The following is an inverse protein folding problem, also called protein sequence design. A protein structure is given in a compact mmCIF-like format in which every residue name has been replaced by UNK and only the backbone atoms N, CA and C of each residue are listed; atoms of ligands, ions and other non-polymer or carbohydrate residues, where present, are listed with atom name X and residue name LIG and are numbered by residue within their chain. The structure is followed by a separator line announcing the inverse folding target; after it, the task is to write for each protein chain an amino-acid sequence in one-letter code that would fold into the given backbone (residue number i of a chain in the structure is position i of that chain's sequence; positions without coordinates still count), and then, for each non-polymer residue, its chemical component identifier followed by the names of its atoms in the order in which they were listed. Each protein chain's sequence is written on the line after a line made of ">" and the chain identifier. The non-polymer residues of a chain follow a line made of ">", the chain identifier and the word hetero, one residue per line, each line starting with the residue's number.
data_IF_252199438344
#
_entry.id   IF_252199438344
#
_cell.length_a   1.000
_cell.length_b   1.000
_cell.length_c   1.000
_cell.angle_alpha   90.00
_cell.angle_beta   90.00
_cell.angle_gamma   90.00
#
_symmetry.space_group_name_H-M   'P 1'
#
loop_
_entity.id
_entity.type
_entity.pdbx_description
1 polymer ?
#
# COMPACT_ATOMS: atom_id res chain seq x y z
N UNK A 1 -48.64 15.99 -50.71
CA UNK A 1 -48.20 17.03 -50.30
C UNK A 1 -47.79 16.39 -48.67
N UNK A 2 -46.29 15.96 -48.81
CA UNK A 2 -45.68 15.67 -47.69
C UNK A 2 -45.89 16.57 -46.15
N UNK A 3 -45.70 16.08 -45.75
CA UNK A 3 -45.65 16.44 -43.35
C UNK A 3 -45.82 15.40 -42.69
N UNK A 4 -44.46 15.26 -42.82
CA UNK A 4 -43.26 15.20 -41.34
C UNK A 4 -44.37 14.82 -39.95
N UNK A 5 -44.09 13.40 -39.68
CA UNK A 5 -44.59 13.15 -38.08
C UNK A 5 -43.30 12.27 -37.24
N UNK A 6 -42.03 13.33 -37.89
CA UNK A 6 -40.94 12.51 -37.42
C UNK A 6 -40.77 13.62 -35.92
N UNK A 7 -41.55 14.21 -35.31
CA UNK A 7 -41.27 15.28 -34.18
C UNK A 7 -41.18 15.49 -33.09
N UNK A 8 -41.41 14.00 -32.16
CA UNK A 8 -42.13 13.31 -31.45
C UNK A 8 -41.16 13.13 -30.41
N UNK A 9 -40.13 12.46 -31.05
CA UNK A 9 -39.59 11.30 -30.37
C UNK A 9 -37.99 11.92 -29.95
N UNK A 10 -37.73 13.10 -30.27
CA UNK A 10 -36.18 13.33 -30.20
C UNK A 10 -36.28 14.48 -28.81
N UNK A 11 -37.65 14.60 -28.25
CA UNK A 11 -37.47 15.71 -27.22
C UNK A 11 -37.28 15.29 -25.48
N UNK A 12 -37.20 13.44 -25.85
CA UNK A 12 -37.36 12.22 -24.07
C UNK A 12 -36.05 12.34 -24.02
N UNK A 13 -34.69 11.94 -24.65
CA UNK A 13 -33.43 11.68 -24.70
C UNK A 13 -32.41 13.31 -24.29
N UNK A 14 -32.76 14.37 -24.11
CA UNK A 14 -31.63 15.42 -24.09
C UNK A 14 -31.78 15.60 -22.72
N UNK A 15 -32.64 15.27 -22.00
CA UNK A 15 -32.94 15.50 -20.14
C UNK A 15 -32.36 14.29 -19.64
N UNK A 16 -32.27 13.47 -19.52
CA UNK A 16 -31.52 11.94 -19.17
C UNK A 16 -29.70 12.02 -19.23
N UNK A 17 -29.55 12.51 -20.76
CA UNK A 17 -27.69 12.80 -19.97
C UNK A 17 -27.10 13.86 -19.35
N UNK A 18 -27.55 15.12 -19.50
CA UNK A 18 -27.69 16.01 -18.09
C UNK A 18 -27.60 16.06 -16.73
N UNK A 19 -28.06 14.79 -16.17
CA UNK A 19 -28.03 14.50 -15.03
C UNK A 19 -26.87 13.13 -14.76
N UNK A 20 -26.79 12.37 -15.27
CA UNK A 20 -25.55 11.04 -15.69
C UNK A 20 -24.31 11.53 -15.69
N UNK A 21 -23.97 12.93 -16.41
CA UNK A 21 -22.62 13.54 -16.42
C UNK A 21 -22.51 13.94 -14.88
N UNK A 22 -23.28 14.74 -14.24
CA UNK A 22 -23.05 14.69 -12.94
C UNK A 22 -22.43 13.64 -12.00
N UNK A 23 -23.07 12.50 -11.83
CA UNK A 23 -23.12 11.62 -10.98
C UNK A 23 -21.64 10.99 -11.44
N UNK A 24 -21.12 10.72 -12.97
CA UNK A 24 -19.67 10.34 -12.95
C UNK A 24 -18.59 10.76 -12.33
N UNK A 25 -18.89 12.52 -11.62
CA UNK A 25 -17.83 13.17 -11.49
C UNK A 25 -17.40 12.95 -9.90
N UNK A 26 -18.44 12.70 -9.35
CA UNK A 26 -18.37 12.62 -8.35
C UNK A 26 -17.62 11.10 -7.57
N UNK A 27 -17.90 10.15 -8.50
CA UNK A 27 -17.52 8.91 -8.17
C UNK A 27 -15.89 9.02 -8.23
N UNK A 28 -15.24 9.79 -8.85
CA UNK A 28 -13.76 9.37 -8.50
C UNK A 28 -12.78 10.45 -7.60
N UNK A 29 -13.60 11.09 -6.84
CA UNK A 29 -13.13 12.05 -5.56
C UNK A 29 -12.81 10.72 -4.43
N UNK A 30 -14.04 9.89 -4.51
CA UNK A 30 -14.19 8.83 -3.15
C UNK A 30 -13.24 7.77 -3.10
N UNK A 31 -12.20 7.51 -4.79
CA UNK A 31 -10.92 7.11 -4.40
C UNK A 31 -9.87 7.72 -4.06
N UNK A 32 -9.41 8.89 -3.82
CA UNK A 32 -8.98 9.32 -2.74
C UNK A 32 -9.26 9.63 -1.23
N UNK A 33 -10.42 8.93 -0.70
CA UNK A 33 -10.52 8.26 0.82
C UNK A 33 -9.55 7.84 1.02
N UNK A 34 -8.33 8.54 1.17
CA UNK A 34 -6.80 8.21 1.96
C UNK A 34 -7.50 7.07 2.87
N UNK A 35 -7.36 5.88 2.56
CA UNK A 35 -7.90 4.87 3.31
C UNK A 35 -7.03 5.18 5.00
N UNK A 36 -7.81 4.94 5.89
CA UNK A 36 -6.89 5.20 7.35
C UNK A 36 -5.89 4.00 6.99
N UNK A 37 -4.63 4.33 6.60
CA UNK A 37 -3.03 4.01 6.48
C UNK A 37 -3.48 2.74 7.67
N UNK A 38 -3.80 1.66 7.28
CA UNK A 38 -3.33 0.40 8.78
C UNK A 38 -2.26 1.12 9.62
N UNK A 39 -2.34 2.06 10.01
CA UNK A 39 -1.09 2.67 11.52
C UNK A 39 -1.73 1.73 12.53
N UNK A 40 -0.89 0.34 12.00
CA UNK A 40 -0.44 -0.34 12.78
C UNK A 40 0.80 -0.02 13.48
N UNK A 41 0.42 1.59 14.39
CA UNK A 41 1.92 2.64 14.68
C UNK A 41 2.56 1.58 15.21
N UNK A 42 2.00 0.23 16.23
CA UNK A 42 2.26 -0.24 17.37
C UNK A 42 3.25 -1.63 16.70
N UNK A 43 3.42 -1.35 15.37
CA UNK A 43 4.43 -2.62 14.72
C UNK A 43 5.13 -1.75 13.69
N UNK A 44 5.76 -0.69 13.78
CA UNK A 44 6.22 -0.20 12.66
C UNK A 44 8.16 -0.12 13.19
N UNK A 45 8.56 -0.72 11.94
CA UNK A 45 10.31 -0.59 12.42
C UNK A 45 10.66 0.79 12.07
N UNK A 46 9.85 2.02 11.88
CA UNK A 46 10.75 3.07 11.82
C UNK A 46 10.88 3.26 10.53
N UNK A 47 12.24 4.28 10.09
CA UNK A 47 12.29 3.79 8.58
C UNK A 47 12.42 3.06 7.78
N UNK A 48 12.96 1.87 8.45
CA UNK A 48 12.53 0.53 7.70
C UNK A 48 11.68 -0.22 7.38
N UNK A 49 10.70 0.31 8.48
CA UNK A 49 9.40 -0.34 7.57
C UNK A 49 9.06 0.20 6.30
N UNK A 50 9.27 1.39 5.72
CA UNK A 50 8.88 2.41 4.75
C UNK A 50 9.95 1.87 3.48
N UNK A 51 11.29 2.13 4.17
CA UNK A 51 12.09 1.06 2.55
C UNK A 51 12.07 -0.18 2.62
N UNK A 52 11.42 -1.09 3.51
CA UNK A 52 10.94 -2.42 2.91
C UNK A 52 10.09 -2.61 2.21
N UNK A 53 9.14 -1.47 2.39
CA UNK A 53 7.39 -1.46 1.80
C UNK A 53 8.06 -1.03 0.33
N UNK A 54 8.84 -0.63 0.00
CA UNK A 54 9.61 0.27 -1.31
C UNK A 54 10.14 -0.89 -2.08
N UNK A 55 10.78 -2.16 -1.34
CA UNK A 55 11.93 -3.20 -1.92
C UNK A 55 11.26 -3.89 -2.79
N UNK A 56 11.87 -4.22 -3.66
CA UNK A 56 11.50 -5.55 -4.81
C UNK A 56 11.65 -7.12 -4.10
N UNK A 57 10.54 -7.62 -4.52
CA UNK A 57 10.18 -9.03 -3.22
C UNK A 57 10.25 -10.07 -4.90
N UNK A 58 10.45 -11.69 -4.70
CA UNK A 58 11.27 -11.96 -3.51
C UNK A 58 12.44 -11.40 -3.10
N UNK A 59 13.02 -11.33 -1.74
CA UNK A 59 14.13 -11.07 -1.29
C UNK A 59 14.88 -12.33 -0.07
N UNK A 60 16.21 -12.07 0.13
CA UNK A 60 16.58 -13.08 1.36
C UNK A 60 17.49 -12.06 2.55
N UNK A 61 17.00 -12.61 3.86
CA UNK A 61 17.77 -12.25 4.81
C UNK A 61 19.21 -11.30 4.37
N UNK A 62 20.19 -12.45 3.45
CA UNK A 62 21.82 -11.88 3.05
C UNK A 62 21.35 -10.30 2.25
N UNK A 63 20.38 -10.61 1.43
CA UNK A 63 20.01 -9.29 0.46
C UNK A 63 19.77 -8.07 1.55
N UNK A 64 18.67 -8.81 2.10
CA UNK A 64 18.14 -7.37 3.35
C UNK A 64 19.21 -6.65 3.86
N UNK A 65 19.94 -7.86 4.75
CA UNK A 65 20.97 -6.93 5.47
C UNK A 65 22.18 -6.19 4.30
N UNK A 66 22.74 -6.76 3.34
CA UNK A 66 23.12 -6.22 2.56
C UNK A 66 22.80 -5.16 2.11
N UNK A 67 21.62 -4.71 1.93
CA UNK A 67 20.92 -3.52 1.58
C UNK A 67 20.66 -2.47 2.19
N UNK A 68 20.36 -3.17 3.83
CA UNK A 68 19.67 -2.37 5.01
C UNK A 68 20.34 -2.27 5.92
N UNK A 69 21.79 -3.01 5.91
CA UNK A 69 22.91 -3.53 6.86
C UNK A 69 23.21 -2.05 8.27
N UNK A 70 22.90 -0.89 7.73
CA UNK A 70 23.65 0.77 8.28
C UNK A 70 22.00 1.15 9.20
N UNK A 71 20.47 0.34 8.76
CA UNK A 71 19.58 0.74 9.65
C UNK A 71 19.66 -0.08 10.82
N UNK A 72 19.57 1.17 11.96
CA UNK A 72 18.82 0.88 13.35
C UNK A 72 17.57 0.37 13.62
N UNK A 73 17.39 -0.89 13.98
CA UNK A 73 16.04 -1.51 14.72
C UNK A 73 16.10 -1.11 16.41
N UNK A 74 14.75 -0.26 16.28
CA UNK A 74 14.51 -0.02 17.83
C UNK A 74 14.60 -1.93 18.23
N UNK A 75 14.71 -1.95 19.64
CA UNK A 75 14.72 -3.49 19.92
C UNK A 75 13.55 -3.11 21.53
N UNK A 76 12.89 -3.44 22.33
CA UNK A 76 13.03 -3.51 23.87
C UNK A 76 13.76 -3.17 24.55
N UNK A 77 15.21 -3.38 24.35
CA UNK A 77 16.55 -2.84 25.35
C UNK A 77 16.83 -2.08 25.07
N UNK A 78 17.22 -1.84 23.58
CA UNK A 78 18.53 -0.86 22.99
C UNK A 78 18.05 -0.98 21.34
N UNK A 79 19.03 -0.05 20.55
CA UNK A 79 18.96 -0.14 19.49
C UNK A 79 19.74 -0.83 18.72
N UNK A 80 19.57 -1.92 17.92
CA UNK A 80 20.14 -2.65 17.25
C UNK A 80 20.81 -2.73 15.77
N UNK A 81 21.75 -2.69 15.03
CA UNK A 81 21.30 -2.79 13.74
C UNK A 81 20.66 -3.80 12.85
N UNK A 82 19.90 -4.09 12.00
CA UNK A 82 19.91 -4.81 10.85
C UNK A 82 20.46 -6.18 10.84
N UNK A 83 21.52 -6.19 10.65
CA UNK A 83 22.78 -7.18 10.65
C UNK A 83 22.88 -8.13 11.77
N UNK A 84 22.73 -7.28 13.37
CA UNK A 84 22.49 -8.21 14.27
C UNK A 84 21.63 -9.08 14.53
N UNK A 85 20.27 -8.07 14.71
CA UNK A 85 19.11 -8.91 14.39
C UNK A 85 18.87 -10.38 13.66
N UNK A 86 18.97 -10.19 12.59
CA UNK A 86 19.22 -10.83 11.47
C UNK A 86 20.02 -12.07 11.44
N UNK A 87 21.41 -11.90 11.91
CA UNK A 87 22.50 -12.64 12.31
C UNK A 87 22.49 -13.77 12.78
N UNK A 88 20.89 -13.71 14.03
CA UNK A 88 20.81 -14.69 14.68
C UNK A 88 19.67 -15.75 14.18
N UNK A 89 19.36 -14.97 12.72
CA UNK A 89 18.53 -15.84 12.14
C UNK A 89 19.07 -16.54 10.73
N UNK A 90 18.80 -17.76 10.43
CA UNK A 90 19.36 -18.55 9.10
C UNK A 90 18.47 -17.60 8.06
N UNK A 91 19.52 -18.00 6.61
CA UNK A 91 19.22 -17.00 5.74
C UNK A 91 17.82 -17.81 5.20
N UNK A 92 17.01 -16.86 5.10
CA UNK A 92 15.46 -17.03 4.49
C UNK A 92 14.73 -16.17 3.56
N UNK A 93 14.07 -16.75 2.88
CA UNK A 93 13.23 -15.81 1.15
C UNK A 93 12.26 -15.41 2.27
N UNK A 94 11.84 -14.16 1.82
CA UNK A 94 11.05 -13.18 2.27
C UNK A 94 10.18 -12.77 0.79
N UNK A 95 8.66 -13.21 0.67
CA UNK A 95 8.11 -12.38 -0.53
C UNK A 95 7.78 -11.60 -0.34
N UNK A 96 7.31 -10.77 1.01
CA UNK A 96 6.80 -9.55 1.26
C UNK A 96 7.36 -8.52 2.56
N UNK A 97 7.00 -7.68 2.57
CA UNK A 97 7.55 -6.46 3.53
C UNK A 97 7.29 -6.93 4.68
N UNK A 98 6.00 -7.26 4.77
CA UNK A 98 5.00 -7.92 6.32
C UNK A 98 5.68 -9.42 6.54
N UNK A 99 6.53 -9.93 5.77
CA UNK A 99 7.00 -11.28 5.86
C UNK A 99 8.63 -10.62 6.90
N UNK A 100 8.72 -9.89 6.21
CA UNK A 100 10.79 -9.87 6.99
C UNK A 100 9.94 -8.64 8.37
N UNK A 101 9.17 -8.17 8.09
CA UNK A 101 8.77 -7.46 9.33
C UNK A 101 8.48 -7.98 10.51
N UNK A 102 7.28 -9.37 10.27
CA UNK A 102 6.93 -10.00 11.26
C UNK A 102 7.91 -11.15 11.70
N UNK A 103 9.49 -11.11 11.01
CA UNK A 103 10.42 -11.98 11.43
C UNK A 103 10.98 -10.95 12.38
N UNK A 104 11.57 -9.62 12.23
CA UNK A 104 11.97 -9.10 12.98
C UNK A 104 11.42 -8.71 14.21
N UNK A 105 10.26 -8.75 14.05
CA UNK A 105 9.86 -8.25 15.85
C UNK A 105 9.54 -9.59 16.06
N UNK A 106 9.32 -11.00 15.91
CA UNK A 106 9.85 -12.25 16.38
C UNK A 106 11.06 -12.00 17.33
N UNK A 107 12.06 -11.73 16.48
CA UNK A 107 13.63 -12.01 16.86
C UNK A 107 13.32 -10.50 17.85
N UNK A 108 12.92 -9.44 17.77
CA UNK A 108 13.29 -8.38 18.67
C UNK A 108 12.48 -8.99 20.04
N UNK A 109 11.14 -9.71 19.74
CA UNK A 109 10.15 -9.96 21.26
C UNK A 109 9.46 -8.93 21.95
N UNK A 110 8.56 -8.58 20.49
CA UNK A 110 7.74 -7.40 20.42
C UNK A 110 6.63 -7.97 19.52
#
# INVERSE_FOLDING_TARGET
>A
MADDRQGREEHADREENRQRERELQEAKARGDEKRPLFDDESVRLGELDEALKSHDYPTTTNELVAAYDEYELETQDDKKPLEDVLSSTDDQTYNSAEDVRRQILELIGR
#
